data_IF_784431830740
#
_entry.id   IF_784431830740
#
_cell.length_a   1.000
_cell.length_b   1.000
_cell.length_c   1.000
_cell.angle_alpha   90.00
_cell.angle_beta   90.00
_cell.angle_gamma   90.00
#
_symmetry.space_group_name_H-M   'P 1'
#
loop_
_entity.id
_entity.type
_entity.pdbx_description
1 polymer ?
#
# COMPACT_ATOMS: atom_id res chain seq x y z
N UNK A 1 42.45 2.37 28.80
CA UNK A 1 41.18 1.78 29.32
C UNK A 1 40.03 2.86 28.75
N UNK A 2 39.29 2.76 27.93
CA UNK A 2 37.80 3.72 27.44
C UNK A 2 37.34 2.66 26.14
N UNK A 3 36.51 1.75 26.79
CA UNK A 3 35.64 1.35 25.59
C UNK A 3 34.67 0.08 26.30
N UNK A 4 33.38 0.93 26.93
CA UNK A 4 32.37 0.40 27.69
C UNK A 4 31.57 0.93 28.09
N UNK A 5 31.43 2.59 27.93
CA UNK A 5 29.97 3.50 27.81
C UNK A 5 29.04 3.61 26.90
N UNK A 6 29.88 3.21 25.49
CA UNK A 6 29.13 3.69 24.21
C UNK A 6 27.70 2.45 23.75
N UNK A 7 27.74 1.65 24.59
CA UNK A 7 27.02 0.63 24.01
C UNK A 7 25.66 0.85 24.49
N UNK A 8 25.15 1.48 25.90
CA UNK A 8 24.07 1.63 27.38
C UNK A 8 23.30 2.37 26.47
N UNK A 9 23.58 3.25 25.99
CA UNK A 9 22.31 4.32 25.30
C UNK A 9 22.02 3.71 24.26
N UNK A 10 22.80 3.89 23.22
CA UNK A 10 22.06 3.19 21.57
C UNK A 10 21.13 2.03 21.97
N UNK A 11 21.74 0.99 22.33
CA UNK A 11 20.59 0.27 22.98
C UNK A 11 19.24 0.33 23.69
N UNK A 12 19.51 1.44 24.71
CA UNK A 12 18.00 1.99 24.97
C UNK A 12 17.28 3.02 24.05
N UNK A 13 18.02 3.88 23.24
CA UNK A 13 17.16 4.48 21.92
C UNK A 13 16.55 3.87 21.12
N UNK A 14 17.28 2.20 20.71
CA UNK A 14 17.09 1.50 19.79
C UNK A 14 15.57 0.79 20.52
N UNK A 15 15.31 0.73 22.04
CA UNK A 15 14.22 -0.01 22.28
C UNK A 15 12.92 0.96 22.62
N UNK A 16 13.50 2.67 22.82
CA UNK A 16 12.52 3.59 22.89
C UNK A 16 12.06 3.84 21.61
N UNK A 17 12.60 3.24 20.73
CA UNK A 17 12.08 3.33 19.23
C UNK A 17 11.42 2.63 19.12
N UNK A 18 11.46 1.23 19.12
CA UNK A 18 10.76 0.01 18.58
C UNK A 18 9.50 0.31 19.94
N UNK A 19 9.54 0.68 21.14
CA UNK A 19 8.43 0.47 21.89
C UNK A 19 7.18 1.39 21.42
N UNK A 20 7.71 2.81 21.34
CA UNK A 20 6.55 3.74 20.27
C UNK A 20 5.93 3.55 19.05
N UNK A 21 6.39 2.36 18.28
CA UNK A 21 5.98 2.04 17.08
C UNK A 21 4.86 0.79 16.78
N UNK A 22 5.03 0.26 18.35
CA UNK A 22 4.02 -1.05 18.27
C UNK A 22 2.98 -0.42 19.14
N UNK A 23 2.37 1.01 18.78
CA UNK A 23 1.12 1.21 19.09
C UNK A 23 0.46 0.70 18.18
N UNK A 24 -0.88 0.06 18.33
CA UNK A 24 -1.68 -0.14 17.70
C UNK A 24 -2.64 1.11 17.07
N UNK A 25 -2.19 1.15 15.50
CA UNK A 25 -2.42 2.06 14.82
C UNK A 25 -4.61 1.82 15.27
N UNK A 26 -4.93 2.95 16.04
CA UNK A 26 -6.31 2.96 17.23
C UNK A 26 -7.24 2.34 15.93
N UNK A 27 -8.06 1.55 16.59
CA UNK A 27 -9.05 1.19 15.78
C UNK A 27 -10.29 1.83 15.00
N UNK A 28 -10.25 2.83 16.11
CA UNK A 28 -11.23 4.06 15.74
C UNK A 28 -10.39 4.62 14.11
N UNK A 29 -9.73 4.67 14.07
CA UNK A 29 -9.02 5.21 12.77
C UNK A 29 -9.43 4.09 11.45
N UNK A 30 -9.38 2.69 11.64
CA UNK A 30 -9.74 1.57 10.52
C UNK A 30 -11.00 2.11 10.38
N UNK A 31 -12.19 1.75 11.69
CA UNK A 31 -13.39 1.89 11.80
C UNK A 31 -13.84 3.37 11.20
N UNK A 32 -13.44 4.24 11.40
CA UNK A 32 -13.94 4.97 10.58
C UNK A 32 -13.80 5.40 9.32
N UNK A 33 -12.65 4.33 8.60
CA UNK A 33 -12.70 4.47 7.30
C UNK A 33 -13.45 3.08 6.82
N UNK A 34 -14.23 2.50 7.44
CA UNK A 34 -15.21 1.43 7.08
C UNK A 34 -16.69 2.13 7.34
N UNK A 35 -17.05 2.94 8.04
CA UNK A 35 -18.36 3.31 8.46
C UNK A 35 -18.89 4.06 7.28
N UNK A 36 -18.31 4.62 6.18
CA UNK A 36 -18.88 5.46 5.34
C UNK A 36 -19.03 4.33 3.82
N UNK A 37 -18.53 3.26 3.74
CA UNK A 37 -18.90 2.34 2.96
C UNK A 37 -20.41 1.65 2.46
N UNK A 38 -20.87 2.35 0.90
CA UNK A 38 -22.18 1.67 0.81
C UNK A 38 -21.62 0.22 0.32
N UNK A 39 -21.95 -0.62 1.09
CA UNK A 39 -21.74 -1.83 1.24
C UNK A 39 -22.93 -2.59 -0.42
N UNK A 40 -21.56 -2.49 -1.44
CA UNK A 40 -22.02 -3.27 -2.35
C UNK A 40 -21.04 -4.75 -2.81
N UNK A 41 -20.16 -4.96 -1.95
CA UNK A 41 -18.98 -6.30 -2.34
C UNK A 41 -19.33 -7.11 -0.97
N UNK A 42 -18.96 -8.79 -1.62
CA UNK A 42 -18.95 -9.68 -0.38
C UNK A 42 -17.40 -9.87 0.27
N UNK A 43 -17.74 -9.49 1.81
CA UNK A 43 -16.33 -9.52 2.27
C UNK A 43 -15.02 -10.71 1.97
N UNK A 44 -14.16 -10.43 2.08
CA UNK A 44 -12.77 -11.22 1.31
C UNK A 44 -13.15 -12.60 2.33
N UNK A 45 -12.96 -13.37 2.41
CA UNK A 45 -12.64 -14.85 3.14
C UNK A 45 -11.02 -15.29 3.47
N UNK A 46 -10.79 -15.84 3.28
CA UNK A 46 -9.70 -16.92 3.48
C UNK A 46 -9.54 -17.70 2.19
N UNK A 47 -10.26 -18.41 1.98
CA UNK A 47 -10.18 -19.22 0.55
C UNK A 47 -10.21 -18.10 -0.81
N UNK A 48 -10.82 -16.53 -0.87
CA UNK A 48 -11.10 -15.63 -1.51
C UNK A 48 -9.54 -15.47 -1.71
N UNK A 49 -9.01 -15.18 -0.96
CA UNK A 49 -7.52 -14.91 -0.73
C UNK A 49 -6.13 -15.71 -1.08
N UNK A 50 -6.54 -17.00 -0.47
CA UNK A 50 -5.31 -18.14 -0.87
C UNK A 50 -4.35 -17.83 -2.42
N UNK A 51 -5.51 -17.39 -3.58
CA UNK A 51 -4.57 -16.88 -4.80
C UNK A 51 -3.52 -15.75 -4.49
N UNK A 52 -3.81 -15.04 -3.66
CA UNK A 52 -2.42 -14.01 -3.74
C UNK A 52 -1.41 -14.89 -2.64
N UNK A 53 -1.92 -15.93 -1.57
CA UNK A 53 -0.41 -16.83 -1.26
C UNK A 53 0.63 -17.55 -1.70
N UNK A 54 1.64 -16.69 -1.57
CA UNK A 54 3.36 -17.41 -1.97
C UNK A 54 3.27 -18.83 -1.03
N UNK A 55 2.68 -18.80 0.31
CA UNK A 55 3.01 -19.36 1.56
C UNK A 55 1.56 -19.46 2.07
N UNK A 56 1.44 -20.82 3.10
CA UNK A 56 0.21 -21.05 3.71
C UNK A 56 -0.15 -19.67 4.67
N UNK A 57 -1.08 -19.96 5.03
CA UNK A 57 -1.19 -18.97 6.23
C UNK A 57 -1.03 -17.31 5.96
N UNK A 58 -0.78 -16.51 5.09
CA UNK A 58 -0.34 -15.03 4.51
C UNK A 58 -1.97 -14.86 4.70
N UNK A 59 -3.12 -15.63 3.81
CA UNK A 59 -4.43 -14.62 3.75
C UNK A 59 -5.01 -14.42 5.49
N UNK A 60 -4.84 -15.33 6.10
CA UNK A 60 -5.42 -15.59 7.71
C UNK A 60 -4.55 -14.14 8.51
N UNK A 61 -3.29 -14.28 8.03
CA UNK A 61 -2.60 -13.49 8.53
C UNK A 61 -3.02 -11.64 8.13
N UNK A 62 -3.64 -11.63 6.74
CA UNK A 62 -4.23 -10.51 5.45
C UNK A 62 -5.35 -9.51 7.11
N UNK A 63 -6.30 -10.89 6.81
CA UNK A 63 -7.25 -10.82 7.84
C UNK A 63 -6.98 -10.07 9.00
N UNK A 64 -5.92 -10.77 9.75
CA UNK A 64 -5.85 -10.10 11.29
C UNK A 64 -5.35 -8.47 10.95
N UNK A 65 -4.20 -8.55 9.95
CA UNK A 65 -3.95 -7.01 9.82
C UNK A 65 -4.90 -6.13 9.35
N UNK A 66 -5.58 -6.40 8.44
CA UNK A 66 -6.48 -5.17 7.73
C UNK A 66 -8.27 -5.27 8.69
N UNK A 67 -8.92 -6.73 8.82
CA UNK A 67 -9.50 -7.07 9.48
C UNK A 67 -10.71 -8.00 8.58
N UNK A 68 -11.45 -8.51 9.42
CA UNK A 68 -12.00 -9.92 8.65
C UNK A 68 -13.06 -9.57 7.93
N UNK A 69 -13.51 -7.89 7.96
CA UNK A 69 -14.84 -7.33 7.19
C UNK A 69 -14.18 -6.96 5.97
N UNK A 70 -12.71 -6.71 5.70
CA UNK A 70 -12.35 -6.43 4.30
C UNK A 70 -13.00 -6.33 3.43
N UNK A 71 -12.99 -5.76 2.37
CA UNK A 71 -13.21 -5.59 1.12
C UNK A 71 -12.43 -4.75 0.12
N UNK A 72 -11.91 -5.53 -1.27
CA UNK A 72 -10.92 -4.64 -2.15
C UNK A 72 -11.76 -3.76 -2.50
N UNK A 73 -11.27 -2.45 -2.78
CA UNK A 73 -11.52 -1.20 -3.63
C UNK A 73 -12.33 -1.72 -4.95
N UNK A 74 -13.75 -1.69 -5.54
CA UNK A 74 -13.91 -2.10 -6.40
C UNK A 74 -12.76 -2.07 -7.97
N UNK A 75 -12.18 -0.65 -7.61
CA UNK A 75 -11.82 -0.46 -9.31
C UNK A 75 -10.11 -0.62 -9.07
N UNK A 76 -9.87 -1.43 -7.52
CA UNK A 76 -8.65 -1.96 -7.52
C UNK A 76 -7.87 -2.92 -8.73
N UNK A 77 -7.17 -3.42 -9.06
CA UNK A 77 -6.48 -4.25 -10.04
C UNK A 77 -6.21 -5.21 -9.30
N UNK A 78 -5.97 -6.49 -10.28
CA UNK A 78 -5.62 -7.79 -9.53
C UNK A 78 -3.66 -7.77 -9.06
N UNK A 79 -3.37 -7.14 -9.83
CA UNK A 79 -1.80 -6.68 -9.72
C UNK A 79 -1.25 -5.46 -8.63
N UNK A 80 -2.22 -5.04 -8.23
CA UNK A 80 -2.19 -3.93 -7.27
C UNK A 80 -2.53 -4.86 -5.92
N UNK A 81 -3.71 -5.93 -5.85
CA UNK A 81 -4.18 -6.38 -4.93
C UNK A 81 -2.94 -7.20 -4.27
N UNK A 82 -2.71 -7.93 -5.45
CA UNK A 82 -1.59 -9.11 -5.17
C UNK A 82 -0.37 -8.31 -4.73
N UNK A 83 -0.01 -7.31 -5.12
CA UNK A 83 1.11 -6.04 -4.51
C UNK A 83 0.85 -5.61 -3.06
N UNK A 84 -0.55 -5.29 -2.71
CA UNK A 84 -0.28 -5.00 -1.49
C UNK A 84 -0.38 -6.09 -0.13
N UNK A 85 -1.44 -7.40 -0.63
CA UNK A 85 -1.24 -8.45 0.50
C UNK A 85 0.09 -8.86 0.39
N UNK A 86 1.42 -9.02 -0.75
CA UNK A 86 2.06 -9.25 -0.42
C UNK A 86 2.98 -8.38 0.99
N UNK A 87 3.18 -7.30 0.26
CA UNK A 87 3.76 -5.99 1.33
C UNK A 87 2.88 -6.17 2.55
N UNK A 88 2.50 -6.92 2.84
CA UNK A 88 1.63 -6.17 4.21
C UNK A 88 1.73 -8.27 4.91
N UNK A 89 1.81 -8.93 4.05
CA UNK A 89 1.98 -10.25 4.75
C UNK A 89 3.68 -11.17 4.54
N UNK A 90 4.50 -10.39 3.91
CA UNK A 90 5.33 -11.12 3.90
C UNK A 90 6.57 -10.45 4.85
N UNK A 91 6.77 -11.40 5.62
CA UNK A 91 7.97 -11.21 7.03
C UNK A 91 9.39 -11.06 6.65
N UNK A 92 9.64 -11.16 5.42
CA UNK A 92 11.01 -11.74 5.21
C UNK A 92 11.39 -10.59 4.01
N UNK A 93 10.56 -10.22 2.70
CA UNK A 93 10.48 -9.52 1.67
C UNK A 93 10.20 -8.19 1.66
N UNK A 94 9.22 -8.08 2.28
CA UNK A 94 8.66 -6.31 2.40
C UNK A 94 9.54 -5.80 3.37
N UNK A 95 10.03 -4.18 2.73
CA UNK A 95 10.51 -3.40 3.71
C UNK A 95 9.31 -2.25 4.02
N UNK A 96 9.74 -1.64 4.80
CA UNK A 96 9.03 -0.22 5.73
C UNK A 96 8.12 0.13 4.30
N UNK A 97 9.04 0.67 2.95
CA UNK A 97 7.87 1.50 2.41
C UNK A 97 7.11 0.76 1.49
N UNK A 98 7.02 -0.71 1.02
CA UNK A 98 6.34 -1.52 0.78
C UNK A 98 5.07 -1.80 1.21
N UNK A 99 5.08 -1.44 2.63
CA UNK A 99 4.12 -1.47 3.62
C UNK A 99 3.41 -0.01 3.25
N UNK A 100 3.84 1.06 3.54
CA UNK A 100 3.66 2.66 3.23
C UNK A 100 2.74 1.98 2.04
N UNK A 101 3.41 1.85 0.80
CA UNK A 101 2.95 1.83 -0.72
C UNK A 101 1.86 1.23 -0.45
N UNK A 102 1.59 0.13 0.23
CA UNK A 102 0.14 -1.01 0.24
C UNK A 102 -0.65 0.07 1.04
N UNK A 103 -0.73 0.65 1.87
CA UNK A 103 -1.28 1.58 2.23
C UNK A 103 -1.81 3.22 1.61
N UNK A 104 -1.01 3.29 1.07
CA UNK A 104 -1.43 4.28 -0.27
C UNK A 104 -2.53 3.92 -1.20
N UNK A 105 -1.88 2.87 -1.63
CA UNK A 105 -2.77 2.08 -2.83
C UNK A 105 -4.54 1.93 -2.12
N UNK A 106 -4.47 1.75 -0.94
CA UNK A 106 -5.83 1.79 -0.06
C UNK A 106 -5.97 3.10 -0.41
N UNK A 107 -5.68 4.30 0.27
CA UNK A 107 -6.66 5.56 -0.20
C UNK A 107 -6.93 5.97 -1.29
N UNK A 108 -5.82 5.40 -2.31
CA UNK A 108 -5.98 5.81 -3.88
C UNK A 108 -7.09 5.25 -4.45
N UNK A 109 -6.88 3.60 -4.24
CA UNK A 109 -8.80 3.45 -5.15
C UNK A 109 -9.59 3.40 -4.06
N UNK A 110 -9.83 3.96 -2.77
CA UNK A 110 -10.54 4.28 -2.55
C UNK A 110 -11.62 5.41 -2.74
N UNK A 111 -10.79 6.74 -2.80
CA UNK A 111 -11.01 7.79 -3.73
C UNK A 111 -11.50 7.53 -5.23
N UNK A 112 -10.67 6.87 -5.47
CA UNK A 112 -11.10 6.30 -7.12
C UNK A 112 -12.80 5.93 -7.08
N UNK A 113 -12.79 5.01 -6.12
CA UNK A 113 -14.54 4.39 -5.94
C UNK A 113 -15.11 5.45 -5.70
N UNK A 114 -15.16 6.34 -5.03
CA UNK A 114 -15.83 7.02 -4.38
C UNK A 114 -16.07 8.76 -5.61
N UNK A 115 -15.33 8.08 -6.22
CA UNK A 115 -15.40 9.51 -7.65
C UNK A 115 -14.72 10.64 -7.49
N UNK A 116 -13.81 10.84 -6.39
CA UNK A 116 -13.20 12.38 -5.75
C UNK A 116 -12.73 12.57 -6.89
N UNK A 117 -11.67 11.93 -7.59
CA UNK A 117 -10.75 12.40 -8.55
C UNK A 117 -11.62 12.92 -10.20
N UNK A 118 -13.04 12.56 -9.91
CA UNK A 118 -13.73 13.09 -11.46
C UNK A 118 -13.66 14.32 -12.12
N UNK A 119 -13.34 15.30 -11.10
CA UNK A 119 -12.78 16.84 -11.48
C UNK A 119 -11.75 17.00 -12.14
N UNK A 120 -10.69 15.87 -11.86
CA UNK A 120 -8.90 15.77 -11.64
C UNK A 120 -8.89 14.17 -12.91
N UNK A 121 -9.63 14.19 -13.42
CA UNK A 121 -9.82 12.83 -14.49
C UNK A 121 -8.64 12.99 -15.34
N UNK A 122 -7.80 14.03 -15.62
CA UNK A 122 -6.75 14.57 -16.53
C UNK A 122 -4.95 14.61 -15.44
N UNK A 123 -5.55 14.77 -14.55
CA UNK A 123 -4.38 14.34 -13.84
C UNK A 123 -3.52 13.50 -13.12
N UNK A 124 -2.56 13.14 -12.67
CA UNK A 124 -2.07 12.35 -11.61
C UNK A 124 -2.00 12.45 -9.99
N UNK A 125 -2.42 11.63 -9.63
CA UNK A 125 -2.63 11.75 -8.09
C UNK A 125 -1.58 11.28 -7.22
N UNK A 126 -0.69 12.23 -6.89
CA UNK A 126 0.54 11.91 -5.50
C UNK A 126 -0.35 11.46 -4.23
N UNK A 127 -0.54 10.39 -3.59
CA UNK A 127 -0.46 9.72 -2.26
C UNK A 127 0.15 9.32 -1.44
N UNK A 128 0.63 9.94 -0.23
CA UNK A 128 1.82 9.89 0.46
C UNK A 128 0.83 9.86 1.58
N UNK A 129 1.57 9.07 2.76
CA UNK A 129 1.50 9.28 4.08
C UNK A 129 -0.28 8.87 4.17
N UNK A 130 -1.17 8.39 3.26
CA UNK A 130 -2.27 7.77 3.43
C UNK A 130 -3.14 9.33 3.34
N UNK A 131 -2.67 9.97 2.29
CA UNK A 131 -3.23 11.62 1.77
C UNK A 131 -2.66 11.44 0.66
N UNK A 132 -3.51 12.27 0.20
CA UNK A 132 -4.13 12.82 -1.41
C UNK A 132 -2.87 13.92 -1.40
N UNK A 133 -2.17 14.59 -1.60
CA UNK A 133 -1.14 15.51 -1.67
C UNK A 133 -1.27 16.30 -2.70
N UNK A 134 -0.83 15.59 -3.93
CA UNK A 134 -1.00 16.89 -5.56
C UNK A 134 -1.96 16.03 -6.27
N UNK A 135 -2.68 17.23 -7.30
CA UNK A 135 -3.10 16.31 -8.47
C UNK A 135 -2.63 17.21 -10.16
N UNK A 136 -1.41 16.67 -10.26
CA UNK A 136 -0.61 17.26 -11.45
C UNK A 136 -0.18 16.29 -12.73
N UNK A 137 0.42 16.94 -13.25
CA UNK A 137 0.96 16.35 -14.72
C UNK A 137 1.66 15.34 -14.92
N UNK A 138 1.72 14.10 -15.35
CA UNK A 138 2.85 13.02 -15.49
C UNK A 138 4.04 13.25 -14.80
N UNK A 139 4.56 12.94 -14.39
CA UNK A 139 6.46 12.82 -14.14
C UNK A 139 7.04 11.66 -14.98
N UNK A 140 7.85 12.85 -15.37
CA UNK A 140 9.25 12.02 -16.12
C UNK A 140 9.79 11.05 -15.39
N UNK A 141 10.44 10.41 -15.74
CA UNK A 141 11.07 8.82 -15.04
C UNK A 141 11.67 9.73 -14.04
N UNK A 142 13.00 10.62 -14.29
CA UNK A 142 13.48 11.57 -12.69
C UNK A 142 12.67 12.28 -12.12
N UNK A 143 12.10 13.01 -12.38
CA UNK A 143 11.32 13.50 -11.63
C UNK A 143 10.41 12.76 -10.71
N UNK A 144 9.94 11.42 -11.03
CA UNK A 144 9.65 10.31 -10.08
C UNK A 144 9.90 9.98 -8.97
N UNK A 145 11.66 9.51 -9.56
CA UNK A 145 12.68 9.18 -9.07
C UNK A 145 13.35 9.80 -7.78
N UNK A 146 13.43 11.35 -8.40
CA UNK A 146 13.72 12.02 -7.20
C UNK A 146 12.68 11.89 -6.05
N UNK A 147 10.97 12.17 -6.45
CA UNK A 147 10.08 12.35 -5.25
C UNK A 147 9.81 11.05 -4.70
N UNK A 148 10.00 9.92 -4.87
CA UNK A 148 9.77 8.27 -4.23
C UNK A 148 11.95 8.37 -3.70
N UNK A 149 12.73 8.90 -3.96
CA UNK A 149 13.14 9.50 -2.78
C UNK A 149 13.28 10.35 -2.08
N UNK A 150 12.67 11.43 -1.98
CA UNK A 150 11.67 12.38 -0.99
C UNK A 150 10.99 11.75 -0.45
N UNK A 151 9.98 11.19 -0.94
CA UNK A 151 8.50 10.40 -0.22
C UNK A 151 8.86 9.15 -0.27
N UNK A 152 9.63 7.95 0.23
CA UNK A 152 9.51 6.65 0.09
C UNK A 152 8.14 5.98 0.63
N UNK A 153 8.14 5.29 -0.56
CA UNK A 153 6.63 4.89 -0.33
C UNK A 153 5.37 5.45 -0.70
N UNK A 154 5.54 6.74 -1.22
CA UNK A 154 4.60 7.22 -2.06
C UNK A 154 3.89 6.66 -3.13
N UNK A 155 3.10 6.97 -4.37
CA UNK A 155 2.51 6.24 -5.01
C UNK A 155 2.17 7.06 -6.09
N UNK A 156 2.11 7.29 -6.89
CA UNK A 156 2.00 7.89 -8.33
C UNK A 156 1.17 7.33 -9.24
N UNK A 157 -0.04 7.84 -9.66
CA UNK A 157 -1.14 7.01 -10.68
C UNK A 157 -1.93 7.72 -11.26
N UNK A 158 -2.19 7.62 -12.72
CA UNK A 158 -3.52 8.62 -12.94
C UNK A 158 -4.86 8.78 -12.93
N UNK A 159 -5.53 9.62 -11.78
CA UNK A 159 -6.91 9.16 -12.04
C UNK A 159 -7.92 8.86 -12.58
N UNK A 160 -7.54 8.63 -14.31
CA UNK A 160 -7.82 7.89 -15.34
C UNK A 160 -7.17 6.65 -15.44
N UNK A 161 -7.08 5.74 -14.66
CA UNK A 161 -6.71 4.42 -15.21
C UNK A 161 -6.53 3.88 -16.34
N UNK A 162 -7.10 4.27 -17.48
CA UNK A 162 -7.21 3.94 -18.93
C UNK A 162 -5.68 4.41 -19.62
N UNK A 163 -5.18 5.38 -18.89
CA UNK A 163 -3.97 6.10 -19.39
C UNK A 163 -2.64 5.40 -18.66
N UNK A 164 -2.90 4.16 -17.48
CA UNK A 164 -2.28 3.58 -16.83
C UNK A 164 -1.35 3.14 -17.77
N UNK A 165 0.45 2.99 -17.67
CA UNK A 165 0.83 2.13 -18.65
C UNK A 165 0.96 0.47 -18.86
N UNK A 166 0.15 0.14 -19.49
CA UNK A 166 0.10 -1.63 -19.64
C UNK A 166 1.00 -1.74 -19.58
N UNK A 167 1.44 -2.87 -18.59
CA UNK A 167 2.99 -3.59 -19.03
C UNK A 167 2.19 -4.52 -19.85
N UNK A 168 3.30 -4.44 -21.14
CA UNK A 168 2.91 -5.15 -21.99
C UNK A 168 2.63 -6.85 -21.47
N UNK A 169 1.81 -7.63 -21.81
CA UNK A 169 1.59 -8.73 -21.56
C UNK A 169 2.97 -9.64 -22.65
N UNK A 170 3.85 -9.99 -21.46
CA UNK A 170 5.22 -10.70 -22.06
C UNK A 170 4.76 -11.68 -23.11
N UNK A 171 5.09 -10.62 -24.52
CA UNK A 171 4.72 -11.51 -25.89
C UNK A 171 5.06 -12.73 -25.89
N UNK A 172 4.78 -13.85 -25.87
CA UNK A 172 5.14 -15.17 -25.77
C UNK A 172 6.57 -15.30 -27.08
N UNK A 173 7.98 -15.21 -26.70
CA UNK A 173 8.41 -14.52 -27.70
C UNK A 173 8.36 -16.46 -28.51
N UNK A 174 7.79 -17.04 -29.58
CA UNK A 174 7.87 -18.19 -30.45
C UNK A 174 9.28 -17.82 -30.52
N UNK A 175 10.05 -18.77 -30.49
CA UNK A 175 11.61 -18.94 -30.88
C UNK A 175 11.21 -19.27 -32.20
N UNK A 176 11.55 -18.60 -33.27
CA UNK A 176 11.47 -19.14 -34.79
C UNK A 176 13.39 -20.47 -34.54
#
# INVERSE_FOLDING_TARGET
MAKKEKNTQEILVQNEVVESFNKPIEAEKIESLNKNKKKFGVAETIESLRKYEHRPGRAKKFLNIIGSSFEWPVSMLNQYRDFVFWALTDDVGSCEDDIKTAYNYFVFFDCLDKGEFNKHIDNWILVYNQEVIEYGQEYTREEQWDKLQEKPGAIYLPADLSKHPKIPSARVVHAQ
#
